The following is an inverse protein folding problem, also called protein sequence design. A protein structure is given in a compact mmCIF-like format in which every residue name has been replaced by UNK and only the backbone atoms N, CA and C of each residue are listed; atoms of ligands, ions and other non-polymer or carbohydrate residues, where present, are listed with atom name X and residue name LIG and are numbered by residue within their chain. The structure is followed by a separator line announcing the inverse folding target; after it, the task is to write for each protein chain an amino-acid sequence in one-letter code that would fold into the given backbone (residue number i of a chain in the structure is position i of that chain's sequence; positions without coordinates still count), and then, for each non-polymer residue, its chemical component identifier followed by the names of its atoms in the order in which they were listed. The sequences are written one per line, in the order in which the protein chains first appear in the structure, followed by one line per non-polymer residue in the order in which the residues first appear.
data_IF_068424744825
#
_entry.id   IF_068424744825
#
_cell.length_a   1.000
_cell.length_b   1.000
_cell.length_c   1.000
_cell.angle_alpha   90.00
_cell.angle_beta   90.00
_cell.angle_gamma   90.00
#
_symmetry.space_group_name_H-M   'P 1'
#
loop_
_entity.id
_entity.type
_entity.pdbx_description
1 polymer ?
#
# COMPACT_ATOMS: atom_id res chain seq x y z
N UNK A 1 12.27 17.70 2.70
CA UNK A 1 12.06 17.35 3.11
C UNK A 1 12.12 16.06 2.20
N UNK A 2 12.96 14.97 2.51
CA UNK A 2 13.08 14.13 1.35
C UNK A 2 11.79 12.71 1.69
N UNK A 3 11.35 12.55 0.08
CA UNK A 3 9.91 11.92 0.08
C UNK A 3 10.44 10.31 0.06
N UNK A 4 9.84 9.81 1.09
CA UNK A 4 9.71 8.06 1.24
C UNK A 4 9.85 7.59 0.03
N UNK A 5 10.45 6.43 -0.61
CA UNK A 5 10.74 5.57 -1.55
C UNK A 5 9.89 4.07 -0.77
N UNK A 6 9.78 3.75 -2.14
CA UNK A 6 9.41 2.34 -1.98
C UNK A 6 9.36 1.50 -3.45
N UNK A 7 9.59 0.45 -3.16
CA UNK A 7 10.17 -0.84 -5.08
C UNK A 7 9.06 -2.05 -3.99
N UNK A 8 8.65 -2.66 -4.89
CA UNK A 8 8.19 -4.12 -4.80
C UNK A 8 7.75 -5.18 -6.23
N UNK A 9 7.26 -6.38 -5.69
CA UNK A 9 6.41 -6.75 -6.90
C UNK A 9 5.00 -7.61 -6.35
N UNK A 10 4.01 -7.11 -7.31
CA UNK A 10 2.89 -7.87 -7.51
C UNK A 10 3.04 -9.46 -7.95
N UNK A 11 2.12 -10.31 -6.79
CA UNK A 11 1.67 -11.30 -7.54
C UNK A 11 0.35 -12.10 -7.74
N UNK A 12 0.00 -11.99 -9.36
CA UNK A 12 -1.76 -11.81 -9.65
C UNK A 12 -1.61 -13.27 -9.60
N UNK A 13 -3.14 -13.47 -9.04
CA UNK A 13 -4.25 -15.07 -9.79
C UNK A 13 -4.12 -15.06 -11.19
N UNK A 14 -5.04 -16.36 -11.49
CA UNK A 14 -5.33 -16.13 -13.48
C UNK A 14 -6.79 -15.50 -13.34
N UNK A 15 -6.83 -14.96 -12.30
CA UNK A 15 -8.18 -13.90 -12.37
C UNK A 15 -7.74 -12.57 -12.79
N UNK A 16 -6.72 -12.05 -12.58
CA UNK A 16 -5.99 -11.12 -12.83
C UNK A 16 -5.88 -9.75 -11.09
N UNK A 17 -6.09 -10.56 -10.10
CA UNK A 17 -6.46 -10.05 -8.88
C UNK A 17 -5.18 -10.09 -8.18
N UNK A 18 -4.65 -9.57 -7.67
CA UNK A 18 -3.26 -9.36 -6.42
C UNK A 18 -3.39 -10.66 -5.78
N UNK A 19 -2.37 -11.42 -5.95
CA UNK A 19 -2.77 -12.69 -4.89
C UNK A 19 -1.75 -12.31 -3.40
N UNK A 20 -0.47 -11.68 -3.95
CA UNK A 20 0.53 -11.95 -2.92
C UNK A 20 1.20 -10.53 -3.78
N UNK A 21 2.26 -9.91 -2.53
CA UNK A 21 3.38 -9.04 -2.45
C UNK A 21 4.07 -9.02 -1.83
N UNK A 22 5.28 -8.21 -2.07
CA UNK A 22 6.40 -8.39 -1.66
C UNK A 22 7.16 -6.54 -2.03
N UNK A 23 6.80 -5.80 -0.75
CA UNK A 23 7.25 -4.14 -0.81
C UNK A 23 8.31 -3.70 0.06
N UNK A 24 9.10 -3.32 0.03
CA UNK A 24 10.37 -2.58 0.81
C UNK A 24 9.93 -0.92 0.75
N UNK A 25 10.01 0.03 1.72
CA UNK A 25 10.43 1.43 1.61
C UNK A 25 12.09 1.13 1.73
N UNK A 26 12.55 1.89 1.87
CA UNK A 26 13.64 2.15 1.91
C UNK A 26 14.09 3.50 2.40
N UNK A 27 12.94 4.23 2.99
CA UNK A 27 13.22 6.11 3.58
C UNK A 27 11.98 5.90 4.59
N UNK A 28 12.31 6.34 5.34
CA UNK A 28 11.25 6.93 6.61
C UNK A 28 11.44 7.08 8.16
N UNK A 29 10.78 7.64 9.01
CA UNK A 29 11.41 8.03 10.32
C UNK A 29 12.60 6.82 11.01
N UNK A 30 11.54 5.89 10.77
CA UNK A 30 11.88 4.25 11.42
C UNK A 30 12.71 3.52 10.63
N UNK A 31 13.28 4.28 9.21
CA UNK A 31 14.31 3.15 8.55
C UNK A 31 13.29 2.54 7.71
N UNK A 32 14.45 1.31 7.10
CA UNK A 32 13.47 0.80 6.35
C UNK A 32 12.54 -0.47 6.95
N UNK A 33 11.91 -0.42 5.98
CA UNK A 33 10.95 -1.72 6.24
C UNK A 33 10.40 -2.81 5.22
N UNK A 34 10.35 -3.84 5.35
CA UNK A 34 9.56 -4.82 4.12
C UNK A 34 8.43 -6.01 4.89
N UNK A 35 7.36 -5.53 3.95
CA UNK A 35 5.84 -6.03 3.88
C UNK A 35 5.93 -6.93 3.06
N UNK A 36 5.34 -8.22 3.43
CA UNK A 36 5.20 -9.47 2.36
C UNK A 36 3.51 -9.83 2.74
N UNK A 37 2.65 -9.72 1.94
CA UNK A 37 1.61 -10.39 2.29
C UNK A 37 0.70 -11.19 1.66
N UNK A 38 -0.75 -11.73 1.89
CA UNK A 38 -1.64 -12.59 1.04
C UNK A 38 -2.17 -12.41 1.09
N UNK A 39 -2.98 -11.96 -0.06
CA UNK A 39 -4.23 -11.69 -0.03
C UNK A 39 -5.40 -13.48 -0.26
N UNK A 40 -6.37 -13.29 0.84
CA UNK A 40 -7.28 -14.27 0.87
C UNK A 40 -8.39 -13.33 1.01
N UNK A 41 -9.28 -13.60 0.25
CA UNK A 41 -10.39 -12.74 0.21
C UNK A 41 -11.29 -12.38 2.27
N UNK A 42 -10.12 -10.94 2.89
CA UNK A 42 -10.39 -10.62 4.12
C UNK A 42 -10.30 -12.04 4.47
N UNK A 43 -9.00 -11.36 5.50
CA UNK A 43 -8.20 -12.61 6.75
C UNK A 43 -7.16 -12.97 6.00
N UNK A 44 -6.57 -12.40 5.41
CA UNK A 44 -5.12 -12.52 4.92
C UNK A 44 -3.79 -12.70 6.29
N UNK A 45 -2.77 -13.27 5.38
CA UNK A 45 -1.66 -13.19 6.46
C UNK A 45 -0.47 -12.28 5.95
N UNK A 46 0.09 -11.61 6.43
CA UNK A 46 1.21 -9.99 6.56
C UNK A 46 2.07 -10.71 7.33
N UNK A 47 3.26 -10.40 6.87
CA UNK A 47 4.56 -10.82 7.69
C UNK A 47 5.30 -8.89 7.22
N UNK A 48 6.25 -8.29 8.46
CA UNK A 48 6.71 -7.45 8.84
C UNK A 48 7.83 -7.40 9.33
N UNK A 49 9.29 -6.61 8.39
CA UNK A 49 10.62 -6.39 9.06
C UNK A 49 10.87 -5.39 9.08
N UNK A 50 11.76 -4.94 10.20
CA UNK A 50 12.35 -3.43 10.25
C UNK A 50 11.23 -2.79 10.43
N UNK A 51 11.51 -1.17 9.98
CA UNK A 51 10.23 -0.01 10.56
C UNK A 51 10.22 0.24 11.87
N UNK A 52 9.44 0.24 12.39
CA UNK A 52 8.49 0.48 14.18
C UNK A 52 8.88 -0.80 14.67
N UNK A 53 7.76 -1.56 13.80
CA UNK A 53 7.84 -3.13 14.13
C UNK A 53 8.74 -3.80 14.76
N UNK A 54 9.94 -3.73 13.99
CA UNK A 54 11.09 -4.28 14.07
C UNK A 54 12.09 -3.53 15.72
N UNK A 55 11.66 -2.89 16.06
CA UNK A 55 11.99 -2.36 17.52
C UNK A 55 11.22 -2.97 18.34
N UNK A 56 10.24 -3.73 17.84
CA UNK A 56 9.61 -4.50 19.06
C UNK A 56 9.50 -5.76 18.85
N UNK A 57 10.48 -6.40 17.88
CA UNK A 57 10.72 -7.60 17.82
C UNK A 57 10.99 -8.37 18.78
N UNK A 58 10.04 -9.36 19.51
CA UNK A 58 10.93 -10.33 20.31
C UNK A 58 12.16 -10.56 20.09
N UNK A 59 13.45 -10.73 20.37
CA UNK A 59 14.86 -10.97 20.61
C UNK A 59 15.08 -12.12 19.42
N UNK A 60 15.69 -12.03 18.62
CA UNK A 60 15.52 -13.09 17.55
C UNK A 60 14.94 -13.27 16.42
N UNK A 61 13.79 -12.74 16.92
CA UNK A 61 12.94 -12.94 15.22
C UNK A 61 12.68 -11.63 14.68
N UNK A 62 13.19 -11.75 13.32
CA UNK A 62 13.26 -10.59 12.01
C UNK A 62 11.41 -10.36 11.77
N UNK A 63 10.66 -11.30 11.78
CA UNK A 63 9.35 -10.86 11.15
C UNK A 63 8.48 -10.94 12.32
N UNK A 64 7.57 -9.96 11.82
CA UNK A 64 6.13 -10.51 13.01
C UNK A 64 5.07 -10.43 11.71
N UNK A 65 4.67 -11.13 12.18
CA UNK A 65 3.25 -12.08 11.54
C UNK A 65 1.84 -11.54 12.28
N UNK A 66 1.07 -10.95 11.38
CA UNK A 66 -0.52 -10.03 11.67
C UNK A 66 -1.50 -10.81 10.66
N UNK A 67 -2.47 -10.22 11.34
CA UNK A 67 -3.84 -10.42 10.50
C UNK A 67 -4.07 -9.35 9.25
N UNK A 68 -3.84 -9.52 8.32
CA UNK A 68 -3.92 -8.75 6.99
C UNK A 68 -4.86 -7.32 7.21
N UNK A 69 -5.73 -7.41 7.76
CA UNK A 69 -6.79 -6.43 8.11
C UNK A 69 -6.09 -5.32 8.56
N UNK A 70 -5.15 -5.08 9.04
CA UNK A 70 -4.19 -3.91 9.48
C UNK A 70 -2.68 -3.49 9.33
N UNK A 71 -2.16 -4.67 7.77
CA UNK A 71 -1.03 -4.66 7.61
C UNK A 71 -0.62 -4.56 6.19
N UNK A 72 -1.84 -3.97 5.37
CA UNK A 72 -1.57 -4.64 3.80
C UNK A 72 -0.59 -3.76 3.67
N UNK A 73 -0.47 -2.55 3.72
CA UNK A 73 0.65 -1.68 3.38
C UNK A 73 1.17 -0.91 4.01
N UNK A 74 0.87 -0.62 5.50
CA UNK A 74 1.90 -0.13 6.26
C UNK A 74 2.96 -0.59 6.67
N UNK A 75 4.21 0.69 5.63
CA UNK A 75 5.09 0.10 6.79
C UNK A 75 4.74 1.38 8.14
N UNK A 76 4.84 1.43 9.13
CA UNK A 76 4.55 2.24 10.07
C UNK A 76 5.21 3.21 9.69
N UNK A 77 5.01 4.38 8.60
CA UNK A 77 6.02 5.06 8.29
C UNK A 77 5.64 5.84 6.89
N UNK A 78 4.47 4.97 6.70
CA UNK A 78 3.86 5.86 5.44
C UNK A 78 2.36 6.05 6.13
N UNK A 79 2.28 6.96 7.13
CA UNK A 79 2.92 7.85 6.87
C UNK A 79 2.24 8.89 5.70
N UNK A 80 0.81 8.78 5.42
CA UNK A 80 0.18 9.68 4.42
C UNK A 80 0.45 9.36 3.21
N UNK A 81 1.67 8.85 2.76
CA UNK A 81 2.47 9.04 1.60
C UNK A 81 2.04 8.26 0.63
N UNK A 82 1.21 6.68 0.73
CA UNK A 82 0.82 6.16 -0.05
C UNK A 82 0.20 6.19 -1.36
N UNK A 83 0.53 5.56 -2.34
CA UNK A 83 -0.11 5.43 -3.48
C UNK A 83 -1.43 4.56 -3.08
N UNK A 84 -2.38 5.16 -2.75
CA UNK A 84 -3.83 5.11 -2.73
C UNK A 84 -4.62 4.11 -4.48
N UNK A 85 -4.09 4.88 -5.27
CA UNK A 85 -4.63 4.06 -6.87
C UNK A 85 -3.59 2.78 -7.20
N UNK A 86 -4.21 1.66 -6.94
CA UNK A 86 -3.73 0.59 -7.27
C UNK A 86 -4.77 0.07 -8.62
N UNK A 87 -4.24 0.18 -9.81
CA UNK A 87 -4.59 0.12 -11.02
C UNK A 87 -4.15 -1.69 -11.56
N UNK A 88 -3.70 -2.08 -10.68
CA UNK A 88 -3.73 -3.46 -10.71
C UNK A 88 -4.76 -4.45 -10.39
N UNK A 89 -5.51 -3.47 -9.64
CA UNK A 89 -6.86 -4.34 -9.39
C UNK A 89 -8.06 -3.45 -10.44
N UNK A 90 -8.74 -4.54 -11.29
CA UNK A 90 -9.71 -4.33 -12.18
C UNK A 90 -10.73 -3.30 -12.25
N UNK A 91 -11.30 -3.47 -10.94
CA UNK A 91 -12.40 -2.73 -10.34
C UNK A 91 -11.84 -0.96 -10.21
N UNK A 92 -10.75 -1.10 -9.81
CA UNK A 92 -9.85 0.06 -9.38
C UNK A 92 -10.00 0.98 -11.03
N UNK A 93 -9.13 0.38 -11.56
CA UNK A 93 -8.71 0.08 -12.99
C UNK A 93 -9.81 1.18 -14.24
N UNK A 94 -11.20 0.24 -13.67
CA UNK A 94 -12.23 0.69 -14.66
C UNK A 94 -12.92 1.71 -14.08
N UNK A 95 -12.59 2.40 -12.68
CA UNK A 95 -12.96 3.40 -12.05
C UNK A 95 -12.29 4.67 -12.45
N UNK A 96 -10.87 4.64 -12.44
CA UNK A 96 -10.29 5.27 -13.03
C UNK A 96 -10.37 5.94 -14.81
N UNK A 97 -10.61 4.87 -15.21
CA UNK A 97 -10.80 4.63 -17.16
C UNK A 97 -11.89 6.01 -17.10
N UNK A 98 -13.27 5.43 -16.44
CA UNK A 98 -14.55 6.38 -16.56
C UNK A 98 -14.41 7.21 -15.96
N UNK A 99 -13.68 7.42 -14.72
CA UNK A 99 -13.85 9.17 -14.26
C UNK A 99 -12.22 9.92 -15.29
N UNK A 100 -11.81 9.42 -16.17
CA UNK A 100 -10.41 9.82 -16.73
C UNK A 100 -10.72 10.19 -18.18
N UNK A 101 -10.44 11.60 -18.68
CA UNK A 101 -10.12 11.77 -19.95
C UNK A 101 -8.52 11.33 -20.32
N UNK A 102 -8.60 10.32 -21.44
CA UNK A 102 -7.54 9.79 -22.44
C UNK A 102 -6.97 11.11 -23.23
N UNK A 103 -5.56 11.27 -23.64
CA UNK A 103 -4.98 11.98 -24.03
C UNK A 103 -3.61 11.65 -24.30
N UNK A 104 -3.73 11.17 -25.85
CA UNK A 104 -2.52 10.14 -26.21
C UNK A 104 -1.77 8.94 -25.40
N UNK A 105 -1.04 8.94 -24.79
CA UNK A 105 -0.30 7.46 -23.94
C UNK A 105 -0.77 8.40 -22.30
N UNK A 106 -1.59 9.16 -22.39
CA UNK A 106 -2.02 9.83 -20.61
C UNK A 106 -3.43 9.47 -20.60
N UNK A 107 -3.98 9.62 -19.17
CA UNK A 107 -5.24 9.41 -18.59
C UNK A 107 -5.34 10.45 -17.29
N UNK A 108 -6.07 11.17 -17.31
CA UNK A 108 -6.03 12.29 -16.40
C UNK A 108 -7.32 12.60 -16.12
N UNK A 109 -7.72 11.98 -14.51
CA UNK A 109 -8.97 12.65 -14.00
C UNK A 109 -8.95 12.58 -12.48
N UNK A 110 -9.80 12.63 -11.55
CA UNK A 110 -10.07 13.18 -10.39
C UNK A 110 -11.18 12.08 -10.07
N UNK A 111 -10.51 11.52 -8.69
CA UNK A 111 -11.58 10.72 -7.58
C UNK A 111 -11.80 10.68 -6.43
N UNK A 112 -13.13 10.36 -5.94
CA UNK A 112 -12.80 11.04 -4.00
C UNK A 112 -12.47 9.94 -3.64
N UNK A 113 -12.08 9.61 -2.44
CA UNK A 113 -11.88 8.97 -1.50
C UNK A 113 -13.13 7.78 -1.16
N UNK A 114 -13.57 8.00 -1.18
CA UNK A 114 -15.21 7.62 -0.77
C UNK A 114 -15.47 6.28 -2.34
N UNK A 115 -14.99 7.29 -3.62
CA UNK A 115 -15.48 6.33 -4.74
C UNK A 115 -14.41 5.35 -4.86
N UNK A 116 -13.14 5.48 -4.40
CA UNK A 116 -11.87 4.88 -4.66
C UNK A 116 -11.77 3.75 -3.26
N UNK A 117 -12.35 3.80 -2.35
CA UNK A 117 -13.05 3.23 -1.29
C UNK A 117 -13.64 1.54 -1.71
N UNK A 118 -15.10 2.38 -2.44
CA UNK A 118 -15.77 1.13 -2.58
C UNK A 118 -15.66 0.56 -4.11
N UNK A 119 -14.40 0.42 -4.97
CA UNK A 119 -13.78 -0.06 -5.43
C UNK A 119 -12.47 -0.69 -5.90
N UNK A 120 -11.86 -0.32 -4.64
CA UNK A 120 -10.29 -0.83 -4.27
C UNK A 120 -10.01 -1.26 -2.88
N UNK A 121 -9.91 -2.47 -2.98
CA UNK A 121 -9.59 -3.22 -1.99
C UNK A 121 -8.45 -2.85 -0.98
N UNK A 122 -7.05 -2.39 -1.66
CA UNK A 122 -5.81 -1.55 -1.56
C UNK A 122 -6.41 -0.07 -0.57
N UNK A 123 -7.40 0.19 -1.32
CA UNK A 123 -7.65 1.60 -0.66
C UNK A 123 -8.63 1.29 0.67
N UNK A 124 -9.70 0.37 1.04
CA UNK A 124 -10.73 -0.10 1.70
C UNK A 124 -9.59 -0.19 2.92
N UNK A 125 -8.19 -1.16 2.87
CA UNK A 125 -7.23 -1.49 3.90
C UNK A 125 -6.33 -0.55 4.08
N UNK A 126 -6.45 0.44 3.27
CA UNK A 126 -5.36 1.88 3.92
C UNK A 126 -6.06 2.56 5.25
N UNK A 127 -4.70 3.51 5.74
CA UNK A 127 -5.56 3.86 6.82
C UNK A 127 -5.78 5.43 6.83
N UNK A 128 -7.09 5.36 6.28
CA UNK A 128 -7.93 6.20 6.25
C UNK A 128 -8.54 6.74 7.49
N UNK A 129 -8.52 6.10 8.84
CA UNK A 129 -8.84 6.59 9.90
C UNK A 129 -9.31 8.17 9.94
N UNK A 130 -10.23 8.64 9.83
CA UNK A 130 -10.33 10.35 10.17
C UNK A 130 -10.28 10.97 8.66
N UNK A 131 -10.39 10.94 7.52
CA UNK A 131 -9.89 11.28 6.22
C UNK A 131 -11.76 11.35 5.65
N UNK A 132 -11.27 13.07 5.38
CA UNK A 132 -12.49 13.01 4.79
C UNK A 132 -12.89 12.24 3.19
N UNK A 133 -14.06 11.55 3.40
CA UNK A 133 -14.38 10.99 2.02
C UNK A 133 -14.99 11.77 1.02
N UNK A 134 -15.10 12.91 0.71
CA UNK A 134 -14.89 13.65 -0.21
C UNK A 134 -13.61 14.27 -0.48
N UNK A 135 -12.57 14.07 -0.08
CA UNK A 135 -11.17 14.76 -0.75
C UNK A 135 -11.05 13.59 -2.12
N UNK A 136 -10.70 14.90 -2.71
CA UNK A 136 -10.44 14.99 -4.10
C UNK A 136 -8.69 13.91 -4.53
N UNK A 137 -9.01 13.08 -5.38
CA UNK A 137 -7.64 12.85 -5.22
C UNK A 137 -7.41 13.33 -7.30
N UNK A 138 -6.87 13.92 -7.68
CA UNK A 138 -6.41 14.24 -8.81
C UNK A 138 -5.06 12.81 -9.39
N UNK A 139 -5.76 12.36 -10.66
CA UNK A 139 -4.56 11.34 -11.01
C UNK A 139 -4.23 11.29 -12.38
N UNK A 140 -3.24 10.90 -12.81
CA UNK A 140 -2.76 11.14 -14.54
C UNK A 140 -2.09 9.49 -14.08
N UNK A 141 -2.48 8.43 -14.99
CA UNK A 141 -2.01 7.18 -15.72
C UNK A 141 -1.23 8.02 -17.07
N UNK A 142 0.04 6.54 -16.58
CA UNK A 142 0.72 6.46 -18.43
C UNK A 142 0.75 5.48 -18.93
N UNK A 143 0.51 5.04 -19.95
CA UNK A 143 0.46 4.00 -21.10
C UNK A 143 1.78 3.90 -21.61
N UNK A 144 2.86 2.52 -21.66
CA UNK A 144 4.17 2.55 -22.38
C UNK A 144 3.28 2.38 -24.00
N UNK A 145 4.73 1.87 -24.85
CA UNK A 145 4.02 1.49 -25.98
C UNK A 145 3.10 0.46 -26.46
N UNK A 146 3.47 -0.58 -25.39
CA UNK A 146 2.26 -1.35 -25.69
C UNK A 146 0.56 -1.23 -24.80
N UNK A 147 0.73 -0.23 -24.71
CA UNK A 147 -0.68 -0.22 -23.93
C UNK A 147 -0.76 -0.39 -22.32
N UNK A 148 -0.11 -0.72 -21.87
CA UNK A 148 0.09 -0.79 -20.46
C UNK A 148 0.30 0.02 -19.78
N UNK A 149 0.20 0.38 -18.51
CA UNK A 149 0.20 1.01 -17.31
C UNK A 149 1.77 0.94 -17.18
N UNK A 150 2.31 2.32 -16.82
CA UNK A 150 3.55 2.30 -16.54
C UNK A 150 4.20 3.03 -15.60
N UNK A 151 2.90 3.83 -15.23
CA UNK A 151 3.54 5.13 -14.08
C UNK A 151 1.88 5.50 -13.81
N UNK A 152 1.54 5.73 -12.24
CA UNK A 152 1.01 7.19 -11.86
C UNK A 152 1.13 7.28 -11.24
N UNK A 153 0.63 8.71 -11.37
CA UNK A 153 0.97 9.80 -10.07
C UNK A 153 -0.63 10.60 -10.00
N UNK A 154 -0.41 10.88 -8.38
CA UNK A 154 -1.52 10.97 -7.58
C UNK A 154 -1.76 12.45 -6.77
N UNK A 155 -2.01 13.42 -6.42
CA UNK A 155 -2.44 14.13 -5.67
C UNK A 155 -3.53 14.53 -5.32
N UNK A 156 -3.24 14.85 -3.89
CA UNK A 156 -4.36 15.32 -2.77
C UNK A 156 -4.15 15.94 -1.61
N UNK A 157 -5.12 17.02 -0.81
CA UNK A 157 -4.99 17.75 -0.14
C UNK A 157 -5.38 17.36 1.27
N UNK A 158 -5.07 16.87 2.22
CA UNK A 158 -5.80 16.25 3.57
C UNK A 158 -6.80 17.39 4.11
N UNK A 159 -8.12 17.44 3.93
CA UNK A 159 -9.00 18.51 3.96
C UNK A 159 -9.42 18.62 5.30
N UNK A 160 -9.58 17.07 6.40
CA UNK A 160 -9.83 17.67 7.61
C UNK A 160 -8.89 15.35 8.16
N UNK A 161 -8.94 15.42 9.53
CA UNK A 161 -8.08 14.25 9.86
C UNK A 161 -7.08 14.80 10.73
N UNK A 162 -6.10 14.23 11.18
CA UNK A 162 -4.89 14.82 11.73
C UNK A 162 -4.51 16.12 12.39
N UNK A 163 -4.69 16.96 12.87
CA UNK A 163 -4.14 18.56 12.93
C UNK A 163 -2.71 18.65 11.72
N UNK A 164 -1.71 17.80 12.30
CA UNK A 164 -0.37 17.89 11.70
C UNK A 164 -0.48 17.74 10.47
N UNK A 165 -1.92 17.17 9.32
CA UNK A 165 -1.70 16.57 7.76
C UNK A 165 -2.73 17.87 7.35
N UNK A 166 -3.76 18.62 7.98
CA UNK A 166 -4.83 19.41 7.68
C UNK A 166 -4.07 20.39 6.94
N UNK A 167 -4.32 20.46 5.18
CA UNK A 167 -3.97 21.23 4.39
C UNK A 167 -2.56 20.92 3.43
N UNK A 168 -1.89 20.14 4.35
CA UNK A 168 -0.62 19.78 3.64
C UNK A 168 -1.23 18.70 2.40
N UNK A 169 -0.62 19.08 0.64
CA UNK A 169 -0.89 18.22 -0.23
C UNK A 169 0.35 17.17 -0.32
N UNK A 170 -0.03 16.09 -0.29
CA UNK A 170 0.90 14.99 -1.17
C UNK A 170 0.66 14.34 -2.43
N UNK A 171 1.95 14.08 -3.20
CA UNK A 171 2.44 14.33 -4.34
C UNK A 171 2.88 13.09 -4.48
N UNK A 172 1.82 11.28 -5.29
CA UNK A 172 2.76 9.98 -5.19
C UNK A 172 2.96 9.88 -6.37
N UNK A 173 4.51 9.44 -6.62
CA UNK A 173 4.62 8.77 -7.89
C UNK A 173 4.97 7.41 -8.59
N UNK A 174 4.62 6.27 -8.83
CA UNK A 174 4.64 5.08 -8.38
C UNK A 174 4.65 5.12 -10.10
N UNK A 175 5.83 3.86 -10.66
CA UNK A 175 6.07 3.15 -11.96
C UNK A 175 5.95 1.50 -11.61
N UNK A 176 5.40 1.28 -13.08
CA UNK A 176 5.20 -0.07 -12.92
C UNK A 176 5.42 -0.64 -14.37
N UNK A 177 6.28 -2.09 -14.36
CA UNK A 177 7.12 -2.37 -14.88
C UNK A 177 6.90 -4.24 -15.10
N UNK A 178 7.28 -4.60 -15.88
CA UNK A 178 7.27 -6.35 -16.01
C UNK A 178 6.02 -6.61 -15.73
N UNK A 179 4.76 -6.47 -16.12
CA UNK A 179 3.98 -6.85 -16.33
C UNK A 179 3.60 -8.41 -16.99
N UNK A 180 3.07 -9.34 -16.47
CA UNK A 180 2.84 -10.75 -16.92
C UNK A 180 4.60 -11.65 -16.57
N UNK A 181 5.32 -11.18 -16.08
CA UNK A 181 6.38 -11.62 -15.66
C UNK A 181 6.06 -12.92 -14.44
N UNK A 182 6.94 -13.57 -14.29
CA UNK A 182 6.49 -14.83 -13.56
C UNK A 182 7.12 -14.18 -12.14
N UNK A 183 6.55 -14.22 -11.07
CA UNK A 183 7.09 -14.12 -9.60
C UNK A 183 6.20 -15.10 -8.31
N UNK A 184 7.23 -15.54 -7.84
CA UNK A 184 6.86 -16.50 -6.82
C UNK A 184 7.25 -15.47 -5.42
N UNK A 185 6.29 -14.99 -4.94
CA UNK A 185 6.03 -14.40 -3.74
C UNK A 185 6.07 -15.85 -2.53
N UNK A 186 6.76 -16.09 -1.53
CA UNK A 186 7.16 -16.96 -0.41
C UNK A 186 7.04 -15.97 0.91
N UNK A 187 5.85 -16.50 2.15
CA UNK A 187 6.20 -16.90 3.23
C UNK A 187 7.67 -16.40 3.89
N UNK A 188 8.09 -15.63 4.98
CA UNK A 188 9.49 -15.81 5.82
C UNK A 188 9.67 -17.13 6.31
N UNK A 189 10.74 -17.64 6.51
CA UNK A 189 10.84 -18.47 7.69
C UNK A 189 10.23 -18.84 9.08
N UNK A 190 9.72 -19.48 9.15
CA UNK A 190 8.65 -19.78 10.68
C UNK A 190 9.97 -19.54 11.72
N UNK A 191 10.40 -20.25 11.51
CA UNK A 191 11.77 -20.02 12.67
C UNK A 191 12.43 -18.45 12.93
N UNK A 192 12.10 -17.62 12.35
CA UNK A 192 12.25 -16.36 12.02
C UNK A 192 11.14 -15.23 12.38
N UNK A 193 10.15 -15.77 12.82
CA UNK A 193 8.71 -14.99 12.38
C UNK A 193 7.68 -15.39 14.00
N UNK A 194 7.11 -14.06 14.12
CA UNK A 194 6.48 -14.24 15.87
C UNK A 194 5.31 -13.19 15.26
N UNK A 195 4.19 -13.90 15.78
CA UNK A 195 2.92 -12.96 15.94
C UNK A 195 2.56 -12.21 17.48
N UNK A 196 4.10 -11.84 17.96
CA UNK A 196 3.93 -11.17 19.46
C UNK A 196 5.63 -10.36 19.11
N UNK A 197 4.84 -9.09 19.96
CA UNK A 197 5.39 -7.86 20.07
C UNK A 197 5.89 -7.97 21.43
N UNK A 198 6.95 -6.88 21.28
CA UNK A 198 7.56 -6.37 22.72
C UNK A 198 7.71 -4.99 22.92
N UNK A 199 6.68 -4.60 23.66
CA UNK A 199 6.29 -2.92 23.36
C UNK A 199 6.99 -2.55 24.88
N UNK A 200 8.15 -2.02 25.31
CA UNK A 200 8.62 -1.39 26.57
C UNK A 200 8.59 -2.60 27.53
N UNK A 201 9.13 -3.53 27.04
CA UNK A 201 9.07 -4.68 28.22
C UNK A 201 8.34 -5.51 28.41
N UNK A 202 6.88 -5.15 27.68
CA UNK A 202 5.41 -6.03 27.60
C UNK A 202 5.58 -7.02 26.38
N UNK A 203 6.25 -8.37 26.42
CA UNK A 203 6.15 -9.32 25.20
C UNK A 203 4.98 -10.06 24.88
N UNK A 204 3.81 -9.68 25.62
CA UNK A 204 2.76 -10.11 25.29
C UNK A 204 1.41 -9.81 24.31
N UNK A 205 1.88 -8.50 23.71
CA UNK A 205 1.03 -7.88 22.53
C UNK A 205 0.63 -8.29 21.78
N UNK A 206 -0.75 -8.80 21.75
CA UNK A 206 -1.14 -9.09 20.35
C UNK A 206 -2.11 -7.84 20.06
N UNK A 207 -2.34 -7.47 18.60
CA UNK A 207 -3.04 -6.43 18.27
C UNK A 207 -4.63 -6.99 18.18
N UNK A 208 -5.31 -6.22 18.27
CA UNK A 208 -7.15 -6.76 18.02
C UNK A 208 -7.32 -7.40 16.67
N UNK A 209 -7.75 -8.41 16.09
CA UNK A 209 -7.64 -9.16 14.96
C UNK A 209 -8.41 -8.76 14.07
#
# INVERSE_FOLDING_TARGET
MGGASAYGVFEFNAEGGVRALDVTTTEGEHGRERAIGFNHDVGGTSYRSGGLVGKWLKKGNVWWEGSHQSHLWHTELLGYDEQLVNPAEPATLNALLKNGKRSGDTITGVITFKELEWVSRWAQHSTHAGWDSGTRLSYTITLNSMNVISRVRSTFTFADGLDELVGRTLHVDTRYSRWGGNVSIKAPDPGETTTELCIEGICNWRLPG
#
